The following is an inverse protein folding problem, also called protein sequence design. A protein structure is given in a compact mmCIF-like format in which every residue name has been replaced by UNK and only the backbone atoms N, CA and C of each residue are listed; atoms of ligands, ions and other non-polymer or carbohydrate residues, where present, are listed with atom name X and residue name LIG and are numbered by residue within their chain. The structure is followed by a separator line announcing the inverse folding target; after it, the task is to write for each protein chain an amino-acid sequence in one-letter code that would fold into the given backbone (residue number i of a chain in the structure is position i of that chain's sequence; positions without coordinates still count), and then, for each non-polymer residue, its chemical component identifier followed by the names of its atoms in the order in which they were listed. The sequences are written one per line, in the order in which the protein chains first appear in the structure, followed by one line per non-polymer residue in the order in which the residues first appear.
data_IF_098361903450
#
_entry.id   IF_098361903450
#
_cell.length_a   1.000
_cell.length_b   1.000
_cell.length_c   1.000
_cell.angle_alpha   90.00
_cell.angle_beta   90.00
_cell.angle_gamma   90.00
#
_symmetry.space_group_name_H-M   'P 1'
#
loop_
_entity.id
_entity.type
_entity.pdbx_description
1 polymer ?
#
# COMPACT_ATOMS: atom_id res chain seq x y z
N UNK A 1 -0.86 15.46 5.20
CA UNK A 1 -1.75 15.91 6.52
C UNK A 1 -2.90 16.70 5.94
N UNK A 2 -3.15 17.18 4.71
CA UNK A 2 -4.04 18.42 4.55
C UNK A 2 -5.64 17.14 4.21
N UNK A 3 -5.39 15.78 4.60
CA UNK A 3 -6.90 15.18 3.88
C UNK A 3 -7.68 15.60 5.62
N UNK A 4 -9.15 16.22 5.20
CA UNK A 4 -9.97 16.18 6.01
C UNK A 4 -10.86 14.97 6.31
N UNK A 5 -10.19 14.22 7.14
CA UNK A 5 -11.17 12.74 7.34
C UNK A 5 -12.74 12.95 8.21
N UNK A 6 -13.50 12.64 7.43
CA UNK A 6 -15.16 12.71 8.39
C UNK A 6 -14.92 12.05 9.43
N UNK A 7 -15.50 11.34 10.53
CA UNK A 7 -15.48 10.43 11.54
C UNK A 7 -16.40 9.11 11.00
N UNK A 8 -17.45 9.60 10.00
CA UNK A 8 -18.58 8.36 9.53
C UNK A 8 -18.25 7.93 8.20
N UNK A 9 -17.00 8.23 7.60
CA UNK A 9 -16.99 7.99 6.21
C UNK A 9 -15.55 6.93 6.28
N UNK A 10 -15.12 5.34 5.77
CA UNK A 10 -14.54 4.51 5.67
C UNK A 10 -13.85 5.02 4.44
N UNK A 11 -12.78 4.97 4.12
CA UNK A 11 -11.61 4.93 2.98
C UNK A 11 -11.73 3.83 2.20
N UNK A 12 -11.86 3.80 0.72
CA UNK A 12 -12.53 2.63 0.14
C UNK A 12 -10.71 1.93 -0.62
N UNK A 13 -10.87 0.36 -0.47
CA UNK A 13 -9.38 0.24 -1.01
C UNK A 13 -9.91 -1.26 -1.82
N UNK A 14 -9.76 -0.61 -3.13
CA UNK A 14 -9.68 -2.31 -3.96
C UNK A 14 -8.17 -2.81 -3.82
N UNK A 15 -8.38 -3.97 -3.67
CA UNK A 15 -6.91 -5.02 -3.96
C UNK A 15 -7.21 -6.29 -5.27
N UNK A 16 -6.45 -6.18 -6.06
CA UNK A 16 -6.00 -6.99 -6.63
C UNK A 16 -5.26 -7.91 -5.91
N UNK A 17 -5.10 -9.21 -6.04
CA UNK A 17 -4.11 -10.03 -5.63
C UNK A 17 -4.16 -11.67 -6.73
N UNK A 18 -3.29 -11.84 -6.71
CA UNK A 18 -2.83 -13.26 -7.12
C UNK A 18 -1.95 -14.23 -5.92
N UNK A 19 -2.78 -15.44 -6.17
CA UNK A 19 -1.88 -16.35 -4.87
C UNK A 19 -2.14 -17.98 -5.39
N UNK A 20 -1.28 -18.56 -5.34
CA UNK A 20 -1.09 -19.82 -5.13
C UNK A 20 -2.67 -20.72 -4.43
N UNK A 21 -3.30 -21.55 -4.97
CA UNK A 21 -4.42 -21.63 -4.91
C UNK A 21 -4.15 -23.12 -4.12
N UNK A 22 -5.10 -22.77 -2.48
CA UNK A 22 -5.06 -24.01 -1.45
C UNK A 22 -5.63 -25.31 -2.07
N UNK A 23 -4.88 -25.92 -1.29
CA UNK A 23 -5.45 -27.51 -1.65
C UNK A 23 -6.50 -27.97 -1.11
N UNK A 24 -7.46 -27.55 0.12
CA UNK A 24 -8.20 -27.54 1.47
C UNK A 24 -9.20 -26.39 0.57
N UNK A 25 -10.53 -26.42 0.83
CA UNK A 25 -11.34 -25.45 1.04
C UNK A 25 -11.21 -24.47 2.46
N UNK A 26 -11.70 -23.58 2.81
CA UNK A 26 -12.29 -23.00 3.96
C UNK A 26 -10.50 -23.14 4.59
N UNK A 27 -9.13 -23.82 4.11
CA UNK A 27 -8.19 -23.67 4.94
C UNK A 27 -7.59 -22.59 4.97
N UNK A 28 -7.44 -21.57 3.66
CA UNK A 28 -6.44 -20.56 3.76
C UNK A 28 -7.45 -19.00 3.59
N UNK A 29 -6.73 -18.13 4.19
CA UNK A 29 -7.17 -16.78 4.34
C UNK A 29 -5.78 -16.06 3.63
N UNK A 30 -6.43 -14.73 3.38
CA UNK A 30 -5.57 -13.39 3.47
C UNK A 30 -6.66 -12.92 4.94
N UNK A 31 -5.43 -12.55 5.53
CA UNK A 31 -5.77 -11.12 6.75
C UNK A 31 -5.18 -10.02 6.74
N UNK A 32 -5.72 -8.63 6.37
CA UNK A 32 -5.19 -7.41 6.33
C UNK A 32 -5.53 -6.57 7.52
N UNK A 33 -4.20 -6.08 7.96
CA UNK A 33 -4.30 -5.16 9.16
C UNK A 33 -3.39 -3.84 8.58
N UNK A 34 -4.10 -2.51 9.02
CA UNK A 34 -3.04 -1.46 9.37
C UNK A 34 -3.18 -0.97 10.18
N UNK A 35 -1.29 -0.43 10.45
CA UNK A 35 -0.67 0.29 11.93
C UNK A 35 -0.89 -1.06 13.02
N UNK A 36 -0.55 -2.02 12.96
CA UNK A 36 -0.77 -3.75 13.59
C UNK A 36 -2.34 -3.57 14.16
N UNK A 37 -3.51 -2.96 13.67
CA UNK A 37 -4.68 -2.72 13.96
C UNK A 37 -5.26 -4.13 12.67
N UNK A 38 -5.86 -5.33 13.01
CA UNK A 38 -6.68 -5.91 11.95
C UNK A 38 -7.99 -4.96 11.46
N UNK A 39 -8.27 -5.49 9.87
CA UNK A 39 -9.14 -4.98 9.20
C UNK A 39 -10.01 -5.57 9.26
N UNK A 40 -10.07 -6.59 8.00
CA UNK A 40 -10.68 -7.67 7.63
C UNK A 40 -9.72 -8.86 7.38
N UNK A 41 -10.37 -10.41 7.48
CA UNK A 41 -10.20 -11.70 6.87
C UNK A 41 -10.94 -11.92 5.26
N UNK A 42 -10.29 -12.59 4.65
CA UNK A 42 -10.47 -13.19 3.76
C UNK A 42 -10.85 -14.78 3.21
N UNK A 43 -11.05 -15.63 2.99
CA UNK A 43 -11.20 -16.95 2.47
C UNK A 43 -10.54 -16.99 1.27
N UNK A 44 -9.51 -17.74 1.04
CA UNK A 44 -8.86 -18.05 -0.76
C UNK A 44 -9.63 -18.61 -1.18
N UNK A 45 -10.00 -18.96 -1.75
CA UNK A 45 -10.63 -19.74 -2.70
C UNK A 45 -10.13 -21.29 -2.85
N UNK A 46 -10.40 -22.31 -2.43
CA UNK A 46 -10.15 -23.66 -3.02
C UNK A 46 -9.82 -24.24 -4.44
N UNK A 47 -9.13 -25.37 -4.56
CA UNK A 47 -8.94 -25.60 -5.83
C UNK A 47 -10.18 -26.48 -6.20
N UNK A 48 -11.43 -26.99 -6.13
CA UNK A 48 -11.97 -27.63 -5.82
C UNK A 48 -13.23 -26.28 -6.78
N UNK A 49 -13.12 -24.51 -6.21
CA UNK A 49 -13.80 -23.66 -7.00
C UNK A 49 -13.22 -23.33 -7.56
N UNK A 50 -11.69 -22.91 -7.75
CA UNK A 50 -11.54 -22.64 -9.17
C UNK A 50 -11.69 -23.70 -10.30
N UNK A 51 -11.86 -25.01 -10.03
CA UNK A 51 -11.83 -26.05 -11.30
C UNK A 51 -13.20 -25.45 -11.66
N UNK A 52 -14.55 -25.22 -10.90
CA UNK A 52 -15.71 -24.31 -11.76
C UNK A 52 -15.57 -23.20 -12.45
N UNK A 53 -15.17 -22.70 -12.10
CA UNK A 53 -14.20 -21.23 -12.73
C UNK A 53 -13.85 -21.68 -14.04
N UNK A 54 -12.44 -22.11 -13.84
CA UNK A 54 -11.30 -22.81 -14.90
C UNK A 54 -12.33 -23.14 -16.27
N UNK A 55 -12.89 -24.06 -16.02
CA UNK A 55 -13.51 -24.65 -17.21
C UNK A 55 -13.96 -23.88 -18.79
N UNK A 56 -13.61 -22.67 -18.29
CA UNK A 56 -13.90 -21.74 -19.15
C UNK A 56 -12.33 -20.63 -19.63
N UNK A 57 -11.38 -21.39 -19.17
CA UNK A 57 -9.85 -20.47 -19.19
C UNK A 57 -9.25 -21.32 -19.53
N UNK A 58 -8.73 -21.62 -20.59
CA UNK A 58 -7.05 -22.86 -20.84
C UNK A 58 -5.86 -22.07 -20.38
N UNK A 59 -5.08 -20.61 -20.20
CA UNK A 59 -4.87 -20.85 -19.80
C UNK A 59 -3.91 -19.94 -18.78
N UNK A 60 -3.95 -20.54 -17.71
CA UNK A 60 -3.04 -20.30 -16.42
C UNK A 60 -2.61 -21.19 -15.44
N UNK A 61 -1.56 -21.59 -15.68
CA UNK A 61 -0.93 -22.52 -14.59
C UNK A 61 -0.65 -21.58 -13.43
N UNK A 62 -1.30 -22.05 -11.82
CA UNK A 62 -0.92 -22.09 -10.90
C UNK A 62 -1.40 -20.77 -10.07
N UNK A 63 -1.66 -19.91 -10.52
CA UNK A 63 -2.39 -18.66 -9.35
C UNK A 63 -3.30 -18.30 -10.25
N UNK A 64 -4.29 -18.09 -8.99
CA UNK A 64 -5.73 -17.60 -9.06
C UNK A 64 -5.50 -16.16 -8.68
N UNK A 65 -6.14 -15.50 -9.62
CA UNK A 65 -6.68 -13.95 -9.09
C UNK A 65 -8.40 -13.65 -8.28
N UNK A 66 -7.47 -12.75 -7.45
CA UNK A 66 -8.10 -12.66 -6.37
C UNK A 66 -8.96 -11.08 -6.21
N UNK A 67 -9.98 -10.54 -6.00
CA UNK A 67 -10.51 -9.16 -5.80
C UNK A 67 -11.32 -9.03 -4.62
N UNK A 68 -11.00 -7.81 -3.50
CA UNK A 68 -11.13 -7.55 -2.76
C UNK A 68 -11.90 -6.31 -2.38
N UNK A 69 -12.97 -5.62 -1.71
CA UNK A 69 -12.67 -4.36 -1.21
C UNK A 69 -12.88 -4.27 -0.15
N UNK A 70 -12.43 -3.25 0.61
CA UNK A 70 -11.87 -3.31 2.02
C UNK A 70 -11.94 -1.31 2.45
N UNK A 71 -13.01 -1.35 3.57
CA UNK A 71 -13.25 -0.31 3.61
C UNK A 71 -12.45 0.01 5.43
N UNK A 72 -11.48 1.14 5.34
CA UNK A 72 -10.78 1.87 6.05
C UNK A 72 -11.32 2.68 6.89
N UNK A 73 -11.27 2.41 8.36
CA UNK A 73 -12.31 3.47 9.06
C UNK A 73 -10.88 4.78 9.29
N UNK A 74 -11.82 5.80 9.08
CA UNK A 74 -11.28 7.09 9.22
C UNK A 74 -9.92 6.80 10.48
N UNK A 75 -10.55 6.94 11.74
CA UNK A 75 -9.66 6.86 12.85
C UNK A 75 -8.52 5.78 12.86
N UNK A 76 -8.31 4.99 12.13
CA UNK A 76 -7.09 4.12 12.25
C UNK A 76 -6.02 4.86 10.99
N UNK A 77 -6.06 5.97 10.55
CA UNK A 77 -5.63 6.60 9.87
C UNK A 77 -4.29 7.21 11.09
N UNK A 78 -2.89 7.48 10.43
CA UNK A 78 -1.92 8.13 11.01
C UNK A 78 -1.43 8.86 9.94
N UNK A 79 -0.19 9.66 10.43
CA UNK A 79 0.50 10.40 9.43
C UNK A 79 1.15 9.30 8.67
N UNK A 80 1.75 8.71 9.35
CA UNK A 80 2.71 7.41 8.54
C UNK A 80 1.72 6.04 8.82
N UNK A 81 0.97 5.73 7.30
CA UNK A 81 0.10 4.54 7.41
C UNK A 81 1.00 3.05 7.28
N UNK A 82 1.27 1.75 7.74
CA UNK A 82 1.33 0.84 7.13
C UNK A 82 0.67 -0.49 6.85
N UNK A 83 0.33 -0.96 5.63
CA UNK A 83 -0.66 -1.94 5.62
C UNK A 83 0.58 -2.88 5.46
N UNK A 84 -0.66 -4.05 5.59
CA UNK A 84 0.09 -5.45 6.12
C UNK A 84 -0.70 -6.54 5.57
N UNK A 85 -0.30 -7.30 4.72
CA UNK A 85 -1.08 -8.39 3.80
C UNK A 85 -0.44 -9.92 4.72
N UNK A 86 -1.20 -10.54 5.67
CA UNK A 86 -0.84 -12.15 6.16
C UNK A 86 -1.71 -13.12 5.26
N UNK A 87 -0.97 -13.77 4.39
CA UNK A 87 -1.48 -14.84 3.74
C UNK A 87 -1.21 -16.36 4.45
N UNK A 88 -2.08 -16.98 5.62
CA UNK A 88 -2.34 -18.10 5.90
C UNK A 88 -2.35 -19.50 5.33
N UNK A 89 -1.93 -20.10 4.49
CA UNK A 89 -1.85 -21.31 4.31
C UNK A 89 -1.86 -22.84 5.00
N UNK A 90 -2.75 -23.42 4.70
CA UNK A 90 -3.32 -24.54 5.52
C UNK A 90 -3.13 -25.95 4.50
N UNK A 91 -1.70 -26.44 4.35
CA UNK A 91 -1.03 -27.80 3.38
C UNK A 91 -1.42 -29.27 4.38
N UNK A 92 -2.55 -30.03 4.49
CA UNK A 92 -2.37 -31.08 5.07
C UNK A 92 -1.42 -32.15 4.12
N UNK A 93 -0.83 -32.74 4.96
CA UNK A 93 0.17 -33.77 4.58
C UNK A 93 -0.73 -35.05 3.89
N UNK A 94 -0.19 -35.32 2.44
CA UNK A 94 -1.39 -36.44 2.23
C UNK A 94 -0.75 -37.94 2.94
N UNK A 95 -1.91 -38.51 3.37
CA UNK A 95 -1.84 -39.89 4.01
C UNK A 95 -1.56 -39.66 5.53
N UNK A 96 -1.59 -38.26 6.07
CA UNK A 96 -2.12 -38.33 7.70
C UNK A 96 -3.68 -38.99 8.12
N UNK A 97 -3.23 -39.70 8.59
CA UNK A 97 -4.09 -40.87 9.96
C UNK A 97 -4.89 -40.03 10.00
N UNK A 98 -5.57 -40.22 10.62
CA UNK A 98 -7.21 -40.06 11.00
C UNK A 98 -7.12 -39.92 12.85
N UNK A 99 -5.99 -39.57 13.30
CA UNK A 99 -5.87 -39.25 14.99
C UNK A 99 -5.09 -37.53 14.49
N UNK A 100 -5.87 -36.64 14.40
CA UNK A 100 -5.77 -34.91 15.25
C UNK A 100 -4.55 -34.68 15.25
N UNK A 101 -3.41 -34.89 14.73
CA UNK A 101 -2.36 -34.24 14.05
C UNK A 101 -2.19 -33.95 12.68
N UNK A 102 -2.63 -32.63 12.35
CA UNK A 102 -2.18 -32.07 11.23
C UNK A 102 -0.81 -31.35 11.09
N UNK A 103 -0.14 -32.29 10.54
CA UNK A 103 1.54 -31.89 10.11
C UNK A 103 1.21 -30.94 9.10
N UNK A 104 2.01 -29.87 9.01
CA UNK A 104 2.39 -29.26 8.44
C UNK A 104 3.39 -29.10 7.01
N UNK A 105 3.31 -29.28 6.06
CA UNK A 105 4.64 -29.68 5.04
C UNK A 105 5.28 -28.12 4.41
N UNK A 106 6.13 -27.82 4.61
CA UNK A 106 6.16 -26.01 3.59
C UNK A 106 6.07 -26.26 2.46
N UNK A 107 5.46 -25.61 2.13
CA UNK A 107 5.27 -25.81 0.16
C UNK A 107 5.39 -24.30 0.47
N UNK A 108 6.34 -23.84 -1.56
CA UNK A 108 6.38 -22.49 -1.29
C UNK A 108 4.45 -22.52 -2.19
N UNK A 109 4.18 -21.66 -1.15
CA UNK A 109 3.22 -20.44 -1.85
C UNK A 109 3.35 -19.39 -2.19
N UNK A 110 3.19 -18.89 -3.39
CA UNK A 110 3.14 -17.47 -4.12
C UNK A 110 2.16 -16.51 -3.98
N UNK A 111 2.49 -15.14 -3.62
CA UNK A 111 1.60 -14.09 -3.63
C UNK A 111 1.99 -13.15 -4.09
N UNK A 112 1.17 -12.18 -5.05
CA UNK A 112 1.49 -10.91 -5.76
C UNK A 112 0.41 -10.18 -5.09
N UNK A 113 0.72 -8.77 -4.20
CA UNK A 113 -0.33 -7.92 -4.49
C UNK A 113 -0.32 -7.52 -6.02
N UNK A 114 -1.11 -6.90 -6.64
CA UNK A 114 -1.60 -6.81 -7.71
C UNK A 114 -1.07 -4.82 -7.41
N UNK A 115 -0.34 -4.09 -8.53
CA UNK A 115 -0.21 -2.70 -9.05
C UNK A 115 -1.32 -2.04 -9.42
N UNK A 116 -2.61 -2.69 -9.59
CA UNK A 116 -3.34 -2.10 -9.97
C UNK A 116 -4.61 -1.83 -8.69
N UNK A 117 -3.90 -2.19 -7.98
CA UNK A 117 -4.54 -1.97 -6.20
C UNK A 117 -4.78 -0.76 -6.24
N UNK A 118 -6.06 -0.01 -5.71
CA UNK A 118 -6.17 1.32 -5.54
C UNK A 118 -7.44 1.80 -4.12
N UNK A 119 -6.44 3.14 -3.36
CA UNK A 119 -7.02 3.50 -2.56
C UNK A 119 -7.92 4.67 -3.05
N UNK A 120 -9.08 5.27 -2.44
CA UNK A 120 -10.15 5.74 -2.87
C UNK A 120 -10.42 6.90 -1.69
N UNK A 121 -9.37 8.23 -2.05
CA UNK A 121 -9.66 8.95 -1.52
C UNK A 121 -10.37 10.54 -2.05
N UNK A 122 -11.47 10.54 -3.15
CA UNK A 122 -12.03 11.20 -3.81
C UNK A 122 -13.04 11.54 -3.20
N UNK A 123 -13.36 11.21 -1.71
CA UNK A 123 -14.88 11.52 -1.26
C UNK A 123 -14.13 12.42 0.08
N UNK A 124 -12.97 12.62 -0.33
CA UNK A 124 -12.54 13.21 0.97
C UNK A 124 -12.00 14.90 0.37
N UNK A 125 -12.38 16.27 2.07
CA UNK A 125 -11.83 17.20 1.44
C UNK A 125 -10.23 17.38 1.44
N UNK A 126 -9.34 17.77 0.95
CA UNK A 126 -8.17 18.49 1.15
C UNK A 126 -8.21 20.14 1.95
N UNK A 127 -7.74 19.70 3.01
CA UNK A 127 -8.07 21.25 3.86
C UNK A 127 -6.99 20.94 5.19
N UNK A 128 -6.23 22.42 4.96
CA UNK A 128 -5.28 22.20 6.72
C UNK A 128 -5.07 23.79 6.45
N UNK A 129 -5.61 24.73 7.85
CA UNK A 129 -5.07 26.06 7.72
C UNK A 129 -3.34 26.58 7.73
N UNK A 130 -3.28 27.23 6.92
CA UNK A 130 -1.79 27.58 6.45
C UNK A 130 -1.51 29.12 7.53
N UNK A 131 -0.38 29.25 7.78
CA UNK A 131 1.00 28.45 7.72
C UNK A 131 0.87 27.31 9.05
N UNK A 132 1.10 26.10 8.53
CA UNK A 132 1.41 24.94 9.83
C UNK A 132 2.95 24.48 9.71
N UNK A 133 3.50 24.99 10.68
CA UNK A 133 5.04 24.27 11.14
C UNK A 133 5.00 23.21 11.52
N UNK A 134 4.11 22.60 11.97
CA UNK A 134 4.04 21.56 12.34
C UNK A 134 3.70 19.89 11.41
N UNK A 135 2.75 20.57 10.22
CA UNK A 135 3.00 19.84 8.98
C UNK A 135 4.09 19.96 8.19
N UNK A 136 4.78 20.99 7.98
CA UNK A 136 6.27 21.08 7.41
C UNK A 136 7.06 20.13 8.22
N UNK A 137 7.91 20.32 9.63
CA UNK A 137 8.47 19.51 10.35
C UNK A 137 8.46 17.61 10.37
N UNK A 138 7.16 17.79 10.30
CA UNK A 138 6.31 15.93 10.48
C UNK A 138 7.00 15.49 9.14
N UNK A 139 6.51 16.34 8.13
CA UNK A 139 5.85 15.56 6.66
C UNK A 139 6.35 16.55 5.33
N UNK A 140 6.83 17.47 5.49
CA UNK A 140 7.72 17.87 4.48
C UNK A 140 6.62 19.24 3.80
N UNK A 141 5.02 18.87 4.29
CA UNK A 141 3.73 19.44 3.67
C UNK A 141 3.86 21.27 4.26
N UNK A 142 3.73 21.78 2.75
CA UNK A 142 3.14 21.59 1.75
C UNK A 142 3.86 21.46 0.25
N UNK A 143 5.04 21.05 0.32
CA UNK A 143 5.86 20.45 -0.71
C UNK A 143 6.25 19.23 -1.06
N UNK A 144 5.78 18.25 0.35
CA UNK A 144 5.99 17.44 0.06
C UNK A 144 4.12 16.61 -0.33
N UNK A 145 3.70 16.84 -0.98
CA UNK A 145 2.08 17.00 -1.07
C UNK A 145 1.82 15.02 -1.76
N UNK A 146 3.14 15.88 -3.53
CA UNK A 146 3.17 14.52 -3.77
C UNK A 146 4.59 14.18 -3.22
N UNK A 147 4.35 12.55 -2.68
CA UNK A 147 5.98 12.01 -2.02
C UNK A 147 7.45 12.10 -3.17
N UNK A 148 7.10 12.26 -4.61
CA UNK A 148 8.07 12.34 -5.58
C UNK A 148 8.26 13.67 -6.30
N UNK A 149 7.74 14.76 -5.11
CA UNK A 149 8.24 16.39 -5.40
C UNK A 149 7.24 16.69 -7.09
N UNK A 150 6.65 15.81 -7.46
CA UNK A 150 6.42 16.17 -9.00
C UNK A 150 5.29 17.30 -8.81
N UNK A 151 4.89 18.17 -7.94
CA UNK A 151 3.97 19.18 -8.20
C UNK A 151 4.70 20.34 -7.19
N UNK A 152 6.33 20.11 -6.80
CA UNK A 152 7.45 21.08 -6.36
C UNK A 152 8.53 21.70 -7.02
N UNK A 153 8.47 22.71 -6.90
CA UNK A 153 9.73 23.75 -8.02
C UNK A 153 10.76 24.29 -7.11
N UNK A 154 11.54 23.76 -7.50
CA UNK A 154 12.86 24.67 -6.64
C UNK A 154 13.07 26.00 -7.69
N UNK A 155 13.54 26.66 -7.32
CA UNK A 155 14.58 28.04 -7.73
C UNK A 155 15.75 28.02 -7.29
N UNK A 156 16.38 28.01 -8.79
CA UNK A 156 18.09 28.25 -7.84
C UNK A 156 19.15 29.05 -8.80
N UNK A 157 19.95 29.98 -8.53
CA UNK A 157 20.50 30.61 -9.19
C UNK A 157 21.46 30.00 -10.49
N UNK A 158 21.80 30.77 -12.02
CA UNK A 158 22.39 29.42 -13.10
C UNK A 158 23.51 28.97 -12.34
N UNK A 159 24.28 30.03 -11.20
CA UNK A 159 25.83 29.47 -11.13
C UNK A 159 25.39 29.71 -9.75
N UNK A 160 25.14 28.33 -9.01
CA UNK A 160 24.67 28.15 -7.34
C UNK A 160 25.91 28.07 -6.93
N UNK A 161 26.13 28.65 -5.70
CA UNK A 161 27.22 28.45 -4.66
C UNK A 161 27.07 27.15 -4.02
N UNK A 162 28.10 27.07 -2.98
CA UNK A 162 28.41 26.03 -2.18
C UNK A 162 27.12 25.63 -1.51
N UNK A 163 27.09 26.65 -0.58
CA UNK A 163 25.90 26.42 0.74
C UNK A 163 24.64 26.60 -0.15
N UNK A 164 24.41 27.13 -1.10
CA UNK A 164 23.06 27.05 -1.94
C UNK A 164 23.06 25.39 -2.05
N UNK A 165 23.93 24.87 -2.72
CA UNK A 165 23.68 23.07 -2.96
C UNK A 165 23.24 22.42 -2.05
N UNK A 166 24.54 22.52 -0.59
CA UNK A 166 23.97 22.19 0.47
C UNK A 166 22.74 22.17 1.17
N UNK A 167 22.45 23.51 0.74
CA UNK A 167 20.95 23.74 1.76
C UNK A 167 19.79 23.06 0.45
N UNK A 168 19.71 23.05 -0.74
CA UNK A 168 19.02 22.28 -1.59
C UNK A 168 19.19 20.57 -1.26
N UNK A 169 20.38 20.08 -1.26
CA UNK A 169 20.66 18.86 -1.14
C UNK A 169 20.14 18.35 0.24
N UNK A 170 19.94 18.93 1.75
CA UNK A 170 19.63 19.28 3.12
C UNK A 170 18.17 18.94 3.32
N UNK A 171 17.30 20.15 2.25
CA UNK A 171 15.72 20.18 2.53
C UNK A 171 15.29 18.97 1.67
N UNK A 172 15.79 18.26 0.75
CA UNK A 172 15.20 17.26 -0.28
C UNK A 172 15.97 16.28 0.40
N UNK A 173 16.75 16.27 0.96
CA UNK A 173 17.04 14.97 1.85
C UNK A 173 15.96 14.98 3.27
N UNK A 174 15.84 16.06 3.80
CA UNK A 174 15.25 15.81 5.03
C UNK A 174 13.73 15.78 4.68
N UNK A 175 12.94 15.83 2.94
CA UNK A 175 11.70 15.48 2.97
C UNK A 175 11.82 14.35 2.57
N UNK A 176 12.69 13.62 1.56
CA UNK A 176 12.52 12.29 1.58
C UNK A 176 12.66 11.59 2.04
N UNK A 177 13.37 11.44 3.52
CA UNK A 177 13.51 11.09 4.91
C UNK A 177 12.00 11.04 5.42
N UNK A 178 11.29 11.70 5.35
CA UNK A 178 9.87 12.37 6.06
C UNK A 178 8.74 11.62 5.47
N UNK A 179 9.13 11.26 3.80
CA UNK A 179 7.92 10.81 3.10
C UNK A 179 8.27 9.34 2.95
N UNK A 180 9.68 9.29 2.93
CA UNK A 180 9.82 7.31 2.54
C UNK A 180 10.32 7.64 1.17
N UNK A 181 10.07 8.25 0.31
CA UNK A 181 10.35 8.17 -1.22
C UNK A 181 11.18 9.23 -1.37
N UNK A 182 12.15 9.05 -2.37
CA UNK A 182 13.00 9.63 -3.05
C UNK A 182 12.44 10.88 -4.42
N UNK A 183 13.09 12.24 -3.86
CA UNK A 183 12.37 13.44 -4.92
C UNK A 183 12.79 13.30 -6.31
N UNK A 184 12.51 12.37 -7.16
CA UNK A 184 12.59 11.88 -8.30
C UNK A 184 12.16 12.52 -9.30
N UNK A 185 10.99 13.54 -9.10
CA UNK A 185 10.03 14.25 -9.66
C UNK A 185 10.49 15.90 -9.66
N UNK A 186 11.30 16.15 -8.84
CA UNK A 186 11.55 17.92 -8.05
C UNK A 186 12.10 18.13 -9.55
N UNK A 187 11.19 19.54 -9.75
CA UNK A 187 11.69 20.32 -11.01
C UNK A 187 12.74 21.67 -9.86
N UNK A 188 14.02 21.75 -10.96
CA UNK A 188 14.73 22.61 -10.42
C UNK A 188 15.16 23.76 -11.78
N UNK A 189 14.71 24.92 -11.59
CA UNK A 189 15.23 25.79 -12.52
C UNK A 189 15.32 26.86 -12.54
N UNK A 190 16.54 28.26 -12.61
CA UNK A 190 16.80 29.28 -12.49
C UNK A 190 15.51 30.48 -13.27
N UNK A 191 14.70 30.58 -13.26
CA UNK A 191 13.57 31.16 -13.50
C UNK A 191 11.98 30.89 -12.98
N UNK A 192 11.70 31.93 -11.62
CA UNK A 192 10.69 31.64 -10.87
C UNK A 192 9.59 32.08 -11.91
N UNK A 193 9.35 32.36 -12.99
CA UNK A 193 8.03 32.45 -14.38
C UNK A 193 7.15 31.98 -14.21
N UNK A 194 7.56 30.23 -13.72
CA UNK A 194 6.91 28.91 -14.09
C UNK A 194 5.66 28.75 -13.40
#
# INVERSE_FOLDING_TARGET
PDLYLMRSTGIDMDINYRYTMPPVKDSSRMDISLNNQFLQSFNLSSKQEANRLLLRIPVLQGLLDGKTDVSIPALKLGATNQLRFDFEYMNPMPGGSVDNCITFQPVQNHVVIGDDSTIDFSKYYHFIPMPDLRAFANAGFPFSRMADLSQTITVMPKTPNEAQMETLLNTVGFIGAQTGFPAINLTVTDDGST
#
